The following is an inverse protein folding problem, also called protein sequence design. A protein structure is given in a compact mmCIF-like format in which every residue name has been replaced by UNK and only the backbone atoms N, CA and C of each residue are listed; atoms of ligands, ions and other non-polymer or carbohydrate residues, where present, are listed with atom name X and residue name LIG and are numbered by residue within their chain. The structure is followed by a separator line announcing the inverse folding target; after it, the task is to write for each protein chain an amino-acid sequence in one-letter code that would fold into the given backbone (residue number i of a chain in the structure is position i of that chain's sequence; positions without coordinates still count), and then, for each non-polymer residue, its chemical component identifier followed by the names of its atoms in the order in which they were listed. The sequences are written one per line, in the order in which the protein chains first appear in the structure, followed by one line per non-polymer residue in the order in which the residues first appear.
data_IF_166656977313
#
_entry.id   IF_166656977313
#
_cell.length_a   1.000
_cell.length_b   1.000
_cell.length_c   1.000
_cell.angle_alpha   90.00
_cell.angle_beta   90.00
_cell.angle_gamma   90.00
#
_symmetry.space_group_name_H-M   'P 1'
#
loop_
_entity.id
_entity.type
_entity.pdbx_description
1 polymer ?
#
# COMPACT_ATOMS: atom_id res chain seq x y z
N UNK A 1 -9.30 -79.78 4.64
CA UNK A 1 -8.83 -78.53 4.03
C UNK A 1 -10.03 -77.83 3.50
N UNK A 2 -10.06 -77.03 4.89
CA UNK A 2 -11.13 -75.71 4.10
C UNK A 2 -10.15 -74.10 4.52
N UNK A 3 -9.66 -73.35 3.88
CA UNK A 3 -9.38 -71.64 4.05
C UNK A 3 -10.39 -70.96 4.54
N UNK A 4 -10.10 -70.74 5.92
CA UNK A 4 -10.92 -69.47 6.08
C UNK A 4 -10.18 -68.27 5.72
N UNK A 5 -11.06 -66.79 5.15
CA UNK A 5 -9.89 -65.72 4.74
C UNK A 5 -10.45 -64.86 5.48
N UNK A 6 -8.88 -64.33 5.70
CA UNK A 6 -8.43 -63.32 6.65
C UNK A 6 -9.45 -62.04 6.24
N UNK A 7 -10.29 -61.48 6.89
CA UNK A 7 -10.54 -60.01 6.70
C UNK A 7 -9.89 -58.89 7.15
N UNK A 8 -8.58 -58.59 6.07
CA UNK A 8 -8.40 -57.04 6.07
C UNK A 8 -9.35 -56.21 6.01
N UNK A 9 -8.98 -55.38 7.35
CA UNK A 9 -10.21 -54.14 7.53
C UNK A 9 -9.00 -53.27 7.09
N UNK A 10 -9.32 -52.21 5.82
CA UNK A 10 -8.47 -51.12 5.28
C UNK A 10 -8.93 -50.09 6.11
N UNK A 11 -8.20 -49.43 6.78
CA UNK A 11 -7.74 -48.31 7.51
C UNK A 11 -7.97 -47.26 6.24
N UNK A 12 -9.36 -46.63 5.78
CA UNK A 12 -9.30 -45.67 4.75
C UNK A 12 -8.63 -44.62 5.97
N UNK A 13 -7.57 -44.07 5.40
CA UNK A 13 -7.10 -42.70 5.98
C UNK A 13 -7.83 -41.52 5.59
N UNK A 14 -8.62 -41.09 6.85
CA UNK A 14 -9.34 -39.81 6.54
C UNK A 14 -8.51 -38.22 5.60
N UNK A 15 -8.99 -38.37 4.73
CA UNK A 15 -8.57 -37.01 4.21
C UNK A 15 -8.30 -35.73 5.49
N UNK A 16 -6.96 -35.19 6.13
CA UNK A 16 -6.61 -34.37 6.58
C UNK A 16 -7.43 -32.91 6.48
N UNK A 17 -8.48 -32.53 6.96
CA UNK A 17 -9.24 -31.01 6.52
C UNK A 17 -8.14 -30.03 6.05
N UNK A 18 -8.59 -29.77 4.77
CA UNK A 18 -7.66 -28.74 4.16
C UNK A 18 -7.88 -27.57 5.48
N UNK A 19 -7.01 -27.06 5.68
CA UNK A 19 -6.96 -25.70 6.77
C UNK A 19 -7.83 -24.80 6.15
N UNK A 20 -8.90 -24.70 6.43
CA UNK A 20 -9.95 -23.84 6.99
C UNK A 20 -9.76 -22.33 6.60
N UNK A 21 -9.63 -21.89 5.49
CA UNK A 21 -9.42 -19.80 5.89
C UNK A 21 -9.55 -19.48 7.35
N UNK A 22 -9.02 -18.68 7.49
CA UNK A 22 -9.10 -17.49 8.73
C UNK A 22 -10.87 -17.12 8.70
N UNK A 23 -12.21 -17.04 9.34
CA UNK A 23 -13.16 -16.97 9.35
C UNK A 23 -13.30 -15.27 10.04
N UNK A 24 -14.49 -14.91 10.27
CA UNK A 24 -14.97 -13.74 11.36
C UNK A 24 -15.07 -13.76 12.65
N UNK A 25 -15.14 -15.46 12.83
CA UNK A 25 -15.01 -16.33 14.22
C UNK A 25 -13.46 -16.45 14.31
N UNK A 26 -12.64 -16.10 14.00
CA UNK A 26 -11.28 -16.42 14.28
C UNK A 26 -11.21 -15.11 14.79
N UNK A 27 -11.29 -14.00 13.62
CA UNK A 27 -11.25 -12.54 14.16
C UNK A 27 -11.70 -11.72 15.42
N UNK A 28 -13.18 -12.54 15.69
CA UNK A 28 -13.61 -12.13 17.03
C UNK A 28 -12.77 -12.79 18.23
N UNK A 29 -12.67 -14.27 18.11
CA UNK A 29 -11.94 -14.65 19.24
C UNK A 29 -10.08 -14.35 19.54
N UNK A 30 -9.60 -13.95 18.43
CA UNK A 30 -8.32 -13.53 18.59
C UNK A 30 -8.11 -12.00 19.23
N UNK A 31 -9.56 -11.02 18.93
CA UNK A 31 -9.58 -9.90 19.20
C UNK A 31 -10.21 -10.01 20.59
N UNK A 32 -10.91 -10.85 21.30
CA UNK A 32 -11.46 -11.40 22.61
C UNK A 32 -10.31 -11.38 23.80
N UNK A 33 -9.52 -12.18 22.95
CA UNK A 33 -8.33 -12.90 23.68
C UNK A 33 -7.04 -11.58 23.85
N UNK A 34 -6.59 -10.97 22.39
CA UNK A 34 -6.18 -9.89 22.54
C UNK A 34 -6.96 -8.79 24.17
N UNK A 35 -7.93 -8.53 23.78
CA UNK A 35 -8.55 -7.29 24.74
C UNK A 35 -8.39 -8.17 26.38
N UNK A 36 -8.56 -9.28 26.52
CA UNK A 36 -8.84 -9.51 28.05
C UNK A 36 -6.65 -10.18 28.71
N UNK A 37 -6.07 -9.94 27.76
CA UNK A 37 -4.62 -9.98 28.07
C UNK A 37 -3.85 -8.36 27.88
N UNK A 38 -4.61 -7.68 27.10
CA UNK A 38 -4.31 -6.16 27.48
C UNK A 38 -4.98 -5.27 28.57
N UNK A 39 -6.34 -6.01 29.47
CA UNK A 39 -7.28 -5.02 29.66
C UNK A 39 -8.17 -4.13 29.19
N UNK A 40 -8.45 -4.29 27.60
CA UNK A 40 -8.66 -3.28 26.54
C UNK A 40 -10.34 -3.63 26.63
N UNK A 41 -11.03 -2.49 25.62
CA UNK A 41 -12.16 -2.60 25.64
C UNK A 41 -12.31 -2.87 24.31
N UNK A 42 -13.41 -3.97 23.89
CA UNK A 42 -13.26 -4.11 22.35
C UNK A 42 -14.65 -3.36 22.11
N UNK A 43 -13.99 -2.73 20.60
CA UNK A 43 -15.30 -1.63 20.48
C UNK A 43 -15.10 -1.77 18.68
N UNK A 44 -15.85 -0.63 18.30
CA UNK A 44 -15.93 -0.03 16.99
C UNK A 44 -14.50 0.16 16.47
N UNK A 45 -14.31 -0.33 14.69
CA UNK A 45 -12.97 0.14 14.48
C UNK A 45 -13.30 1.64 14.07
N UNK A 46 -12.24 2.58 14.81
CA UNK A 46 -12.58 4.01 13.64
C UNK A 46 -12.85 4.21 12.36
N UNK A 47 -13.80 5.43 12.56
CA UNK A 47 -13.90 5.90 10.85
C UNK A 47 -12.84 5.44 9.95
N UNK A 48 -11.56 5.76 10.05
CA UNK A 48 -10.45 6.04 9.22
C UNK A 48 -10.24 4.20 8.46
N UNK A 49 -10.67 3.78 9.55
CA UNK A 49 -10.73 2.23 8.80
C UNK A 49 -11.96 1.41 8.23
N UNK A 50 -12.96 2.38 7.90
CA UNK A 50 -14.58 2.14 7.63
C UNK A 50 -13.80 1.29 6.41
N UNK A 51 -12.96 2.11 5.47
CA UNK A 51 -12.73 1.19 4.16
C UNK A 51 -11.68 0.34 4.09
N UNK A 52 -10.72 0.06 5.56
CA UNK A 52 -9.72 -0.76 5.21
C UNK A 52 -10.06 -2.32 6.21
N UNK A 53 -9.74 -3.14 5.12
CA UNK A 53 -9.83 -4.65 5.61
C UNK A 53 -11.24 -5.09 5.31
N UNK A 54 -11.59 -5.47 6.05
CA UNK A 54 -12.79 -6.61 5.73
C UNK A 54 -14.00 -5.95 6.52
N UNK A 55 -15.29 -6.82 6.07
CA UNK A 55 -16.70 -5.94 7.36
C UNK A 55 -16.50 -6.82 8.76
N UNK A 56 -15.36 -7.98 8.64
CA UNK A 56 -15.59 -8.46 9.82
C UNK A 56 -13.78 -8.38 11.08
N UNK A 57 -13.61 -7.12 10.83
CA UNK A 57 -12.28 -6.62 11.46
C UNK A 57 -13.06 -6.44 12.44
N UNK A 58 -12.11 -6.16 13.60
CA UNK A 58 -12.45 -6.06 14.95
C UNK A 58 -11.10 -5.03 15.36
N UNK A 59 -11.91 -3.99 16.38
CA UNK A 59 -10.95 -3.61 16.86
C UNK A 59 -10.73 -3.68 18.76
N UNK A 60 -9.68 -3.20 19.15
CA UNK A 60 -9.41 -3.03 20.87
C UNK A 60 -8.73 -1.33 21.32
N UNK A 61 -9.23 -0.96 21.94
CA UNK A 61 -8.70 0.16 22.63
C UNK A 61 -8.09 -0.43 23.77
N UNK A 62 -6.81 -0.11 23.69
CA UNK A 62 -6.11 -0.25 25.15
C UNK A 62 -5.32 0.99 25.83
N UNK A 63 -5.03 0.73 27.14
CA UNK A 63 -4.66 1.89 27.72
C UNK A 63 -3.02 1.52 27.93
N UNK A 64 -2.15 2.84 27.65
CA UNK A 64 -0.74 2.18 27.63
C UNK A 64 -0.09 2.29 26.48
N UNK A 65 1.61 2.63 25.56
CA UNK A 65 1.93 2.69 24.83
C UNK A 65 2.01 1.47 23.77
N UNK A 66 2.48 1.48 22.58
CA UNK A 66 2.17 0.65 21.77
C UNK A 66 3.31 -0.30 21.90
N UNK A 67 4.07 -0.32 22.69
CA UNK A 67 5.34 -0.74 22.89
C UNK A 67 4.96 -1.71 24.18
N UNK A 68 3.95 -1.03 25.64
CA UNK A 68 3.72 -1.91 26.10
C UNK A 68 2.58 -2.51 26.03
N UNK A 69 2.01 -2.81 25.06
CA UNK A 69 0.94 -3.58 24.16
C UNK A 69 1.39 -4.35 24.13
N UNK A 70 2.71 -4.72 22.95
CA UNK A 70 3.32 -5.49 22.56
C UNK A 70 4.01 -6.69 23.50
N UNK A 71 4.50 -5.56 24.16
CA UNK A 71 5.28 -6.60 25.24
C UNK A 71 4.18 -7.48 26.14
N UNK A 72 2.96 -7.04 26.68
CA UNK A 72 1.41 -7.55 27.56
C UNK A 72 1.42 -9.09 26.17
N UNK A 73 1.06 -8.31 24.89
CA UNK A 73 0.57 -9.70 24.32
C UNK A 73 1.65 -10.52 24.19
N UNK A 74 2.59 -10.34 23.82
CA UNK A 74 3.64 -11.37 23.87
C UNK A 74 3.94 -12.37 25.16
N UNK A 75 4.05 -11.85 26.21
CA UNK A 75 3.86 -12.52 27.21
C UNK A 75 2.57 -13.72 27.33
N UNK A 76 1.60 -13.06 26.94
CA UNK A 76 -0.13 -13.37 26.85
C UNK A 76 -0.15 -14.51 26.25
N UNK A 77 -0.08 -13.90 24.76
CA UNK A 77 0.49 -14.90 23.45
C UNK A 77 1.25 -15.39 22.74
N UNK A 78 2.50 -15.67 23.36
CA UNK A 78 3.50 -15.90 22.71
C UNK A 78 3.69 -17.26 22.20
N UNK A 79 2.99 -18.66 22.42
CA UNK A 79 3.11 -19.62 21.58
C UNK A 79 1.84 -19.73 20.54
N UNK A 80 1.09 -18.62 20.51
CA UNK A 80 -0.09 -17.96 19.20
C UNK A 80 0.40 -16.90 18.60
N UNK A 81 1.34 -16.33 18.68
CA UNK A 81 2.19 -15.63 17.66
C UNK A 81 2.90 -16.13 17.08
N UNK A 82 2.85 -15.23 15.61
CA UNK A 82 3.87 -16.00 14.57
C UNK A 82 5.32 -15.25 14.65
N UNK A 83 5.93 -15.69 14.69
CA UNK A 83 7.25 -15.38 14.88
C UNK A 83 7.45 -13.75 15.82
N UNK A 84 8.12 -13.77 14.96
CA UNK A 84 8.91 -12.20 15.32
C UNK A 84 7.71 -10.65 15.27
N UNK A 85 7.64 -10.27 15.95
CA UNK A 85 7.09 -8.88 15.73
C UNK A 85 7.66 -7.85 14.64
N UNK A 86 7.08 -7.34 13.53
CA UNK A 86 7.38 -6.62 12.72
C UNK A 86 6.63 -5.14 13.01
N UNK A 87 7.36 -4.14 12.25
CA UNK A 87 7.89 -2.47 12.32
C UNK A 87 6.85 -2.28 11.47
N UNK A 88 6.01 -1.57 11.27
CA UNK A 88 5.75 -0.48 10.08
C UNK A 88 5.50 0.91 10.41
N UNK A 89 5.31 1.75 9.81
CA UNK A 89 5.54 3.20 9.92
C UNK A 89 6.40 3.69 10.72
N UNK A 90 7.88 3.57 10.48
CA UNK A 90 8.73 4.12 11.19
C UNK A 90 8.93 3.61 12.49
N UNK A 91 8.97 2.36 12.67
CA UNK A 91 8.44 2.40 14.11
C UNK A 91 7.08 2.18 14.75
N UNK A 92 6.12 3.27 14.58
CA UNK A 92 4.71 3.82 15.10
C UNK A 92 4.01 2.92 15.38
N UNK A 93 3.94 1.82 13.81
CA UNK A 93 3.15 0.29 14.31
C UNK A 93 3.43 -0.54 14.45
N UNK A 94 3.27 -1.97 14.89
CA UNK A 94 3.93 -3.41 14.90
C UNK A 94 2.88 -3.92 14.51
N UNK A 95 2.96 -5.74 13.56
CA UNK A 95 2.31 -6.08 13.60
C UNK A 95 3.03 -7.25 13.41
N UNK A 96 1.71 -8.68 14.07
CA UNK A 96 2.36 -9.77 13.71
C UNK A 96 1.00 -11.12 13.42
N UNK A 97 0.90 -11.88 13.22
CA UNK A 97 -0.07 -12.89 13.03
C UNK A 97 -0.58 -13.77 14.57
N UNK A 98 -1.86 -13.95 14.51
CA UNK A 98 -2.14 -14.86 15.83
C UNK A 98 -2.24 -15.99 15.32
N UNK A 99 -2.25 -17.21 15.52
CA UNK A 99 -2.99 -18.34 15.44
C UNK A 99 -4.22 -18.69 15.50
N UNK A 100 -4.95 -18.80 14.98
CA UNK A 100 -6.34 -19.50 15.12
C UNK A 100 -6.65 -20.66 14.60
N UNK A 101 -8.57 -21.19 14.92
CA UNK A 101 -8.48 -22.80 14.55
C UNK A 101 -8.38 -22.33 12.71
N UNK A 102 -8.39 -21.90 12.23
CA UNK A 102 -8.70 -21.57 10.40
C UNK A 102 -7.73 -20.88 9.87
N UNK A 103 -6.41 -20.77 10.81
CA UNK A 103 -5.16 -20.24 10.07
C UNK A 103 -4.42 -19.21 10.90
N UNK A 104 -4.32 -17.82 10.49
CA UNK A 104 -3.54 -16.82 10.88
C UNK A 104 -4.50 -15.63 11.06
N UNK A 105 -4.67 -14.73 12.11
CA UNK A 105 -5.54 -13.36 11.79
C UNK A 105 -4.74 -12.51 12.24
N UNK A 106 -4.61 -11.39 11.13
CA UNK A 106 -3.54 -10.33 11.13
C UNK A 106 -4.12 -9.91 12.62
N UNK A 107 -2.97 -9.23 13.16
CA UNK A 107 -2.95 -8.28 14.70
C UNK A 107 -2.04 -7.16 14.04
N UNK A 108 -2.52 -5.65 14.34
CA UNK A 108 -1.84 -4.28 14.19
C UNK A 108 -2.00 -3.68 15.65
N UNK A 109 -0.85 -3.08 16.21
CA UNK A 109 -0.43 -2.16 17.04
C UNK A 109 -0.09 -1.06 16.69
N UNK A 110 -1.25 0.18 17.12
CA UNK A 110 -0.77 1.23 17.11
C UNK A 110 -1.39 2.14 17.05
N UNK A 111 -0.58 4.20 17.51
CA UNK A 111 -1.75 5.22 18.28
C UNK A 111 -3.04 5.09 17.74
N UNK A 112 -4.01 4.79 18.83
CA UNK A 112 -5.34 5.12 18.30
C UNK A 112 -5.27 6.78 17.60
N UNK A 113 -5.96 6.46 16.52
CA UNK A 113 -6.21 7.75 15.56
C UNK A 113 -7.05 8.53 16.27
N UNK A 114 -8.13 7.87 16.42
CA UNK A 114 -9.43 8.74 17.90
C UNK A 114 -8.97 9.19 18.77
N UNK A 115 -7.66 9.18 19.31
CA UNK A 115 -7.51 9.69 20.48
C UNK A 115 -8.33 8.91 21.75
N UNK A 116 -9.09 8.21 21.48
CA UNK A 116 -10.54 7.85 22.44
C UNK A 116 -9.38 6.47 23.54
N UNK A 117 -8.62 5.79 22.96
CA UNK A 117 -7.62 5.50 23.79
C UNK A 117 -5.91 5.09 23.09
N UNK A 118 -4.94 5.03 24.10
CA UNK A 118 -3.70 5.58 23.89
C UNK A 118 -2.87 4.37 22.68
N UNK A 119 -3.81 3.04 22.13
CA UNK A 119 -3.15 2.16 21.60
C UNK A 119 -4.55 1.43 21.03
N UNK A 120 -4.12 1.33 19.69
CA UNK A 120 -5.38 0.75 19.25
C UNK A 120 -4.57 -0.88 18.60
N UNK A 121 -5.33 -1.51 18.91
CA UNK A 121 -4.96 -3.41 18.63
C UNK A 121 -6.44 -3.68 17.61
N UNK A 122 -5.91 -3.61 15.71
CA UNK A 122 -6.64 -3.86 14.96
C UNK A 122 -7.00 -5.30 14.77
N UNK A 123 -7.58 -6.36 13.74
CA UNK A 123 -7.72 -7.37 14.24
C UNK A 123 -8.37 -7.85 12.94
N UNK A 124 -8.25 -8.51 12.07
CA UNK A 124 -8.64 -8.79 10.75
C UNK A 124 -8.03 -10.27 9.75
N UNK A 125 -8.74 -10.57 8.76
CA UNK A 125 -8.71 -11.64 8.14
C UNK A 125 -7.67 -11.36 7.15
N UNK A 126 -6.42 -11.89 6.75
CA UNK A 126 -5.41 -11.69 5.69
C UNK A 126 -6.19 -11.04 4.45
N UNK A 127 -5.89 -10.34 4.15
CA UNK A 127 -6.46 -9.60 2.77
C UNK A 127 -5.93 -10.56 1.81
N UNK A 128 -6.70 -11.69 1.23
CA UNK A 128 -6.60 -12.15 0.25
C UNK A 128 -6.58 -13.96 0.49
N UNK A 129 -8.15 -13.69 0.72
CA UNK A 129 -8.60 -15.35 0.79
C UNK A 129 -9.95 -15.12 0.59
N UNK A 130 -10.19 -14.36 -0.11
CA UNK A 130 -12.26 -14.76 -0.80
C UNK A 130 -12.08 -15.93 -1.31
N UNK A 131 -13.38 -17.08 -0.69
CA UNK A 131 -12.80 -18.37 -1.69
C UNK A 131 -13.37 -17.80 -3.45
N UNK A 132 -12.92 -18.24 -4.38
CA UNK A 132 -13.18 -17.90 -5.84
C UNK A 132 -14.81 -17.63 -5.73
N UNK A 133 -15.31 -17.03 -5.36
CA UNK A 133 -16.70 -16.93 -5.38
C UNK A 133 -16.83 -17.17 -7.43
N UNK A 134 -17.83 -18.50 -7.54
CA UNK A 134 -17.92 -19.29 -9.12
C UNK A 134 -17.97 -17.97 -10.06
N UNK A 135 -16.79 -17.74 -10.92
CA UNK A 135 -16.72 -16.76 -12.06
C UNK A 135 -17.81 -17.50 -13.20
N UNK A 136 -19.25 -17.06 -13.02
CA UNK A 136 -20.27 -16.93 -14.37
C UNK A 136 -18.76 -17.47 -15.55
N UNK A 137 -19.01 -18.05 -16.42
CA UNK A 137 -18.31 -18.46 -17.36
C UNK A 137 -18.54 -17.16 -18.72
N UNK A 138 -17.15 -16.63 -19.58
CA UNK A 138 -18.04 -15.96 -20.33
C UNK A 138 -18.04 -16.48 -21.52
N UNK A 139 -18.77 -16.63 -21.96
CA UNK A 139 -19.31 -17.48 -23.52
C UNK A 139 -17.96 -16.75 -24.43
N UNK A 140 -18.33 -17.75 -25.30
CA UNK A 140 -16.81 -17.99 -26.75
C UNK A 140 -16.57 -16.95 -27.94
N UNK A 141 -15.65 -16.33 -28.00
CA UNK A 141 -15.79 -15.57 -29.37
C UNK A 141 -15.92 -16.21 -30.14
N UNK A 142 -16.53 -15.43 -31.30
CA UNK A 142 -16.66 -15.93 -32.44
C UNK A 142 -15.71 -15.41 -33.75
N UNK A 143 -15.06 -16.32 -34.82
CA UNK A 143 -14.07 -16.36 -35.48
C UNK A 143 -13.75 -14.47 -36.11
N UNK A 144 -12.13 -14.61 -35.97
CA UNK A 144 -11.87 -13.09 -36.56
C UNK A 144 -11.91 -13.69 -38.80
N UNK A 145 -12.67 -12.45 -38.95
CA UNK A 145 -12.20 -12.30 -40.36
C UNK A 145 -10.70 -11.81 -41.02
N UNK A 146 -10.32 -12.19 -41.70
CA UNK A 146 -8.80 -11.51 -42.48
C UNK A 146 -9.03 -10.42 -43.67
N UNK A 147 -7.87 -9.79 -43.01
CA UNK A 147 -7.44 -8.14 -43.66
C UNK A 147 -6.18 -8.93 -44.70
N UNK A 148 -6.39 -8.18 -45.86
CA UNK A 148 -5.31 -8.68 -46.95
C UNK A 148 -4.51 -8.12 -47.18
N UNK A 149 -3.63 -8.77 -47.59
CA UNK A 149 -2.06 -7.51 -48.09
C UNK A 149 -1.49 -7.13 -48.77
N UNK A 150 -0.36 -6.38 -48.92
CA UNK A 150 -0.37 -4.91 -49.43
C UNK A 150 0.26 -5.11 -50.91
N UNK A 151 0.17 -4.20 -52.21
CA UNK A 151 1.63 -4.21 -52.30
C UNK A 151 2.44 -2.70 -52.38
N UNK A 152 3.82 -3.24 -52.77
CA UNK A 152 5.02 -2.29 -52.87
C UNK A 152 4.81 -1.47 -54.01
N UNK A 153 6.10 -0.57 -53.77
CA UNK A 153 6.62 0.49 -55.04
C UNK A 153 7.51 1.70 -54.49
N UNK A 154 8.40 1.92 -54.83
CA UNK A 154 9.75 1.57 -55.55
C UNK A 154 10.91 2.82 -55.25
N UNK A 155 12.14 2.63 -55.35
CA UNK A 155 13.22 3.42 -56.04
C UNK A 155 13.25 4.93 -54.81
N UNK A 156 14.85 5.39 -54.50
CA UNK A 156 15.18 6.45 -53.95
C UNK A 156 15.87 7.42 -55.50
N UNK A 157 16.68 8.25 -55.45
CA UNK A 157 18.12 8.53 -55.40
C UNK A 157 18.72 10.09 -54.66
N UNK A 158 19.87 9.58 -53.86
CA UNK A 158 20.82 10.36 -53.29
C UNK A 158 21.51 11.01 -54.63
N UNK A 159 22.54 11.94 -54.32
CA UNK A 159 23.19 12.67 -53.38
C UNK A 159 23.91 14.22 -53.59
N UNK A 160 24.19 15.01 -53.10
CA UNK A 160 25.53 14.75 -52.22
C UNK A 160 26.13 15.47 -50.81
N UNK A 161 27.54 15.14 -50.79
CA UNK A 161 28.10 15.25 -49.45
C UNK A 161 29.15 16.74 -49.79
N UNK A 162 29.58 17.35 -49.01
CA UNK A 162 30.63 18.17 -48.87
C UNK A 162 31.27 18.76 -47.24
N UNK A 163 32.11 17.79 -47.39
CA UNK A 163 33.71 17.96 -46.79
C UNK A 163 33.65 19.18 -45.81
N UNK A 164 34.35 18.58 -44.55
CA UNK A 164 34.81 19.28 -42.95
C UNK A 164 36.27 20.14 -43.62
N UNK A 165 36.48 21.36 -42.78
CA UNK A 165 37.46 20.78 -41.67
C UNK A 165 37.68 21.80 -40.76
N UNK A 166 37.96 20.97 -39.43
CA UNK A 166 38.49 21.58 -37.98
C UNK A 166 39.66 22.50 -38.12
N UNK A 167 39.72 23.55 -37.32
CA UNK A 167 40.84 23.58 -36.53
C UNK A 167 40.89 23.59 -34.87
N UNK A 168 41.78 22.47 -34.49
CA UNK A 168 43.04 22.66 -33.20
C UNK A 168 42.19 23.17 -31.80
N UNK A 169 43.50 22.88 -30.59
CA UNK A 169 42.52 22.91 -29.34
C UNK A 169 42.54 23.84 -28.54
N UNK A 170 41.76 24.13 -27.80
CA UNK A 170 41.92 24.79 -26.26
C UNK A 170 41.63 24.25 -25.37
N UNK A 171 43.11 23.92 -24.55
CA UNK A 171 43.57 23.34 -23.25
C UNK A 171 42.36 22.73 -22.10
N UNK A 172 42.58 21.90 -21.10
CA UNK A 172 41.23 21.85 -20.73
C UNK A 172 41.32 22.74 -18.97
N UNK A 173 40.16 23.08 -18.82
CA UNK A 173 39.64 23.89 -17.38
C UNK A 173 40.06 22.79 -16.36
N UNK A 174 41.29 22.87 -15.22
CA UNK A 174 41.38 22.31 -14.05
C UNK A 174 40.24 22.49 -13.22
N UNK A 175 39.92 21.62 -12.22
CA UNK A 175 38.46 21.47 -11.59
C UNK A 175 38.21 22.52 -10.83
N UNK A 176 36.84 23.31 -11.11
CA UNK A 176 36.31 24.31 -10.08
C UNK A 176 35.89 23.82 -9.52
N UNK A 177 36.41 23.94 -7.90
CA UNK A 177 35.94 24.11 -6.74
C UNK A 177 34.66 24.32 -6.66
N UNK A 178 33.55 23.72 -6.09
CA UNK A 178 32.76 24.49 -5.74
C UNK A 178 32.28 25.77 -5.30
N UNK A 179 30.78 25.93 -5.78
CA UNK A 179 30.11 27.16 -5.53
C UNK A 179 28.74 27.30 -5.26
N UNK A 180 28.31 28.05 -4.37
CA UNK A 180 27.13 27.35 -3.94
C UNK A 180 26.20 27.23 -4.15
N UNK A 181 24.98 27.47 -3.29
CA UNK A 181 24.30 27.95 -2.98
C UNK A 181 23.29 28.93 -4.07
N UNK A 182 22.14 28.93 -4.91
CA UNK A 182 21.14 29.72 -5.52
C UNK A 182 19.85 28.83 -6.02
N UNK A 183 19.19 29.62 -5.07
CA UNK A 183 17.23 28.69 -5.27
C UNK A 183 16.94 27.81 -4.11
N UNK A 184 17.54 27.91 -2.81
CA UNK A 184 16.24 27.80 -1.95
C UNK A 184 15.45 28.57 -1.83
N UNK A 185 14.34 28.79 -3.38
CA UNK A 185 13.53 29.19 -3.55
C UNK A 185 12.65 28.61 -2.11
N UNK A 186 11.91 29.29 -1.45
CA UNK A 186 10.81 28.48 0.26
C UNK A 186 10.06 27.71 -0.41
N UNK A 187 10.60 26.30 -0.49
CA UNK A 187 9.43 25.35 -0.70
C UNK A 187 9.35 25.34 0.71
N UNK A 188 7.57 25.27 0.60
CA UNK A 188 6.53 24.75 1.42
C UNK A 188 6.74 23.89 1.84
N UNK A 189 8.02 22.68 1.48
CA UNK A 189 7.88 21.47 1.61
C UNK A 189 8.40 20.94 3.16
N UNK A 190 7.95 20.44 4.21
CA UNK A 190 8.56 20.15 5.55
C UNK A 190 9.56 19.46 5.67
N UNK A 191 10.13 18.38 3.95
CA UNK A 191 11.33 18.11 3.95
C UNK A 191 11.77 17.75 2.55
N UNK A 192 12.66 17.33 2.33
CA UNK A 192 13.67 17.70 1.04
C UNK A 192 12.65 16.31 -0.24
N UNK A 193 12.94 16.47 -1.47
CA UNK A 193 12.54 16.01 -2.16
C UNK A 193 13.61 14.79 -2.34
N UNK A 194 13.08 13.35 -1.98
CA UNK A 194 14.31 12.63 -1.82
C UNK A 194 14.28 11.44 -3.01
N UNK A 195 12.59 11.00 -3.26
CA UNK A 195 12.57 10.03 -4.20
C UNK A 195 10.75 10.41 -5.07
N UNK A 196 10.74 9.52 -6.38
CA UNK A 196 9.66 9.92 -6.85
C UNK A 196 8.38 8.82 -6.03
N UNK A 197 7.18 9.15 -5.66
CA UNK A 197 6.70 9.13 -5.05
C UNK A 197 5.69 8.42 -6.07
N UNK A 198 4.73 7.02 -6.17
CA UNK A 198 3.80 6.23 -6.95
C UNK A 198 3.02 5.20 -6.55
N UNK A 199 1.75 4.60 -6.72
CA UNK A 199 1.71 4.11 -6.37
C UNK A 199 2.23 2.20 -6.78
N UNK A 200 2.78 1.52 -5.87
CA UNK A 200 3.63 0.10 -6.78
C UNK A 200 2.84 -0.77 -5.59
N UNK A 201 3.33 -2.53 -5.81
CA UNK A 201 2.81 -3.20 -5.03
C UNK A 201 3.05 -3.59 -3.65
N UNK A 202 4.60 -3.23 -3.46
CA UNK A 202 4.61 -2.59 -1.98
C UNK A 202 4.34 -1.23 -1.55
N UNK A 203 3.41 -0.66 -0.92
CA UNK A 203 3.16 0.94 -1.09
C UNK A 203 4.35 1.34 -0.23
N UNK A 204 4.82 2.90 -0.86
CA UNK A 204 5.73 3.63 -0.13
C UNK A 204 4.92 3.89 0.63
N UNK A 205 6.12 4.32 1.95
CA UNK A 205 5.81 5.24 2.84
C UNK A 205 6.77 5.82 3.47
N UNK A 206 6.49 6.68 4.08
CA UNK A 206 7.37 7.98 5.41
C UNK A 206 7.06 9.32 5.52
N UNK A 207 7.78 9.77 5.77
CA UNK A 207 7.09 11.38 6.52
C UNK A 207 7.38 11.76 4.43
N UNK A 208 7.88 11.96 4.05
CA UNK A 208 7.88 12.46 1.98
C UNK A 208 6.36 12.40 1.81
N UNK A 209 6.01 10.81 2.38
CA UNK A 209 4.40 10.50 1.77
C UNK A 209 3.48 11.16 2.58
N UNK A 210 3.18 11.12 3.80
CA UNK A 210 2.79 11.96 5.12
C UNK A 210 2.42 13.64 4.64
N UNK A 211 3.61 14.03 4.03
CA UNK A 211 3.90 15.66 3.98
C UNK A 211 3.34 16.01 2.41
N UNK A 212 3.14 14.69 1.50
CA UNK A 212 2.51 15.20 0.19
C UNK A 212 1.12 14.82 0.35
N UNK A 213 0.51 13.65 1.30
CA UNK A 213 -1.42 13.66 1.50
C UNK A 213 -1.35 14.81 2.38
N UNK A 214 -1.20 15.13 3.30
CA UNK A 214 -1.42 16.42 3.99
C UNK A 214 -1.17 17.90 3.66
N UNK A 215 -0.67 17.81 2.04
CA UNK A 215 -0.50 18.79 1.09
C UNK A 215 -1.54 19.31 0.29
N UNK A 216 -1.75 17.91 0.03
CA UNK A 216 -2.82 17.53 -0.57
C UNK A 216 -4.58 18.03 -0.24
N UNK A 217 -4.58 17.08 1.03
CA UNK A 217 -5.75 17.46 1.90
C UNK A 217 -6.20 18.95 1.86
N UNK A 218 -5.28 19.77 2.14
CA UNK A 218 -4.85 20.95 2.56
C UNK A 218 -5.73 21.75 1.43
N UNK A 219 -4.88 21.57 0.19
CA UNK A 219 -5.51 22.32 -1.37
C UNK A 219 -7.26 21.42 -2.10
N UNK A 220 -7.69 20.64 -1.02
CA UNK A 220 -8.71 20.00 -1.52
C UNK A 220 -10.10 20.79 -1.14
N UNK A 221 -11.24 21.03 -1.82
CA UNK A 221 -11.81 21.67 -1.91
C UNK A 221 -13.14 20.83 -1.75
N UNK A 222 -14.16 20.90 -1.13
CA UNK A 222 -14.28 21.06 0.46
C UNK A 222 -13.31 20.39 1.19
N UNK A 223 -12.82 21.81 1.87
CA UNK A 223 -11.30 21.02 2.72
C UNK A 223 -12.25 19.73 3.65
N UNK A 224 -12.09 18.61 3.52
CA UNK A 224 -12.58 17.31 4.19
C UNK A 224 -12.26 17.39 5.77
N UNK A 225 -10.94 18.07 5.95
CA UNK A 225 -10.64 18.08 7.06
C UNK A 225 -9.28 16.35 7.54
N UNK A 226 -8.40 16.44 8.24
CA UNK A 226 -7.67 15.42 8.50
C UNK A 226 -6.54 15.39 8.17
N UNK A 227 -5.19 14.22 8.14
CA UNK A 227 -4.01 14.60 8.34
C UNK A 227 -3.96 13.04 7.26
N UNK A 228 -3.07 12.85 6.47
CA UNK A 228 -2.03 11.89 5.58
C UNK A 228 -1.73 10.43 6.42
N UNK A 229 -2.43 9.31 6.31
CA UNK A 229 -2.11 8.08 6.97
C UNK A 229 -0.13 8.17 6.54
N UNK A 230 0.59 8.47 5.68
CA UNK A 230 1.99 8.74 5.55
C UNK A 230 2.09 6.91 4.54
N UNK A 231 1.03 6.67 3.46
CA UNK A 231 1.39 5.36 2.41
C UNK A 231 0.56 5.71 1.41
N UNK A 232 1.57 6.06 0.70
CA UNK A 232 1.41 5.97 -1.29
C UNK A 232 0.52 4.82 -1.52
N UNK A 233 -1.24 4.88 -1.41
CA UNK A 233 -2.09 3.86 -1.62
C UNK A 233 -2.69 4.43 -3.03
N UNK A 234 -4.03 3.83 -3.37
CA UNK A 234 -4.58 4.30 -4.70
C UNK A 234 -5.43 5.30 -4.44
N UNK A 235 -5.67 5.69 -3.52
CA UNK A 235 -6.54 6.83 -3.07
C UNK A 235 -5.59 7.92 -3.36
N UNK A 236 -4.29 8.12 -2.69
CA UNK A 236 -3.19 8.56 -2.61
C UNK A 236 -2.73 9.22 -4.49
N UNK A 237 -2.75 8.02 -5.00
CA UNK A 237 -2.23 8.44 -6.49
C UNK A 237 -3.63 8.66 -7.27
N UNK A 238 -4.80 8.37 -6.81
CA UNK A 238 -6.08 9.44 -7.24
C UNK A 238 -5.90 10.87 -6.99
N UNK A 239 -5.41 11.21 -5.69
CA UNK A 239 -5.81 12.34 -5.97
C UNK A 239 -4.38 13.02 -6.07
N UNK A 240 -3.10 12.81 -6.22
CA UNK A 240 -2.66 13.25 -7.19
C UNK A 240 -2.50 13.39 -8.41
N UNK A 241 -3.30 12.70 -8.95
CA UNK A 241 -3.84 12.71 -10.42
C UNK A 241 -4.55 13.97 -10.87
N UNK A 242 -5.96 13.86 -9.85
CA UNK A 242 -6.74 14.87 -8.89
C UNK A 242 -6.06 16.59 -9.65
N UNK A 243 -5.00 16.52 -8.78
CA UNK A 243 -4.01 17.61 -8.37
C UNK A 243 -3.18 18.13 -9.52
N UNK A 244 -2.52 17.07 -10.60
CA UNK A 244 -2.03 17.33 -11.40
C UNK A 244 -2.79 17.98 -12.71
N UNK A 245 -4.09 17.33 -13.11
CA UNK A 245 -5.26 17.72 -13.88
C UNK A 245 -5.10 18.86 -13.28
N UNK A 246 -5.86 19.80 -12.01
CA UNK A 246 -6.00 20.99 -12.13
C UNK A 246 -4.74 21.96 -11.74
N UNK A 247 -3.52 21.50 -12.09
CA UNK A 247 -2.33 21.75 -12.24
C UNK A 247 -1.49 22.33 -13.84
N UNK A 248 -1.77 21.67 -14.59
CA UNK A 248 -1.37 21.36 -15.77
C UNK A 248 -0.42 20.32 -16.03
N UNK A 249 -0.39 19.48 -15.28
CA UNK A 249 1.02 18.35 -14.86
C UNK A 249 0.26 17.47 -15.98
N UNK A 250 1.76 16.66 -16.26
CA UNK A 250 1.49 15.40 -17.12
C UNK A 250 0.21 14.54 -15.67
N UNK A 251 -0.98 13.74 -16.23
CA UNK A 251 -1.78 12.69 -14.91
C UNK A 251 -1.06 11.52 -15.09
N UNK A 252 0.01 11.63 -14.09
CA UNK A 252 0.31 10.47 -14.20
C UNK A 252 0.11 9.56 -12.65
N UNK A 253 -0.19 10.15 -11.93
CA UNK A 253 -0.47 9.70 -10.19
C UNK A 253 0.84 9.13 -9.70
N UNK A 254 1.88 9.75 -10.31
CA UNK A 254 3.09 9.78 -9.32
C UNK A 254 3.21 11.15 -9.19
N UNK A 255 4.22 11.51 -7.95
CA UNK A 255 4.59 12.86 -7.84
C UNK A 255 6.66 12.93 -7.52
N UNK A 256 6.88 13.23 -8.64
CA UNK A 256 7.80 13.37 -9.72
C UNK A 256 8.80 14.81 -9.32
N UNK A 257 9.90 15.20 -9.58
CA UNK A 257 10.42 16.30 -9.16
C UNK A 257 9.63 18.02 -9.24
N UNK A 258 9.15 17.85 -10.53
CA UNK A 258 7.76 18.55 -11.00
C UNK A 258 6.47 18.85 -9.99
N UNK A 259 6.12 17.33 -9.72
CA UNK A 259 4.79 17.67 -9.22
C UNK A 259 5.25 18.28 -8.05
N UNK A 260 6.40 17.56 -7.02
CA UNK A 260 7.07 17.83 -5.83
C UNK A 260 7.02 19.64 -5.34
N UNK A 261 7.77 19.92 -6.18
CA UNK A 261 7.75 21.70 -6.55
C UNK A 261 6.56 22.14 -6.45
N UNK A 262 5.78 21.98 -7.52
CA UNK A 262 4.77 22.64 -7.76
C UNK A 262 3.44 22.53 -6.55
N UNK A 263 3.43 21.13 -5.84
CA UNK A 263 2.49 20.59 -4.73
C UNK A 263 3.29 22.04 -3.52
N UNK A 264 4.25 21.86 -3.15
CA UNK A 264 4.88 22.54 -1.69
C UNK A 264 4.83 24.30 -2.58
N UNK A 265 4.79 24.99 -3.30
CA UNK A 265 4.92 25.94 -4.36
C UNK A 265 3.69 26.91 -3.83
N UNK A 266 3.60 28.26 -3.47
CA UNK A 266 2.66 29.44 -3.32
C UNK A 266 1.32 29.08 -4.41
N UNK A 267 2.02 28.61 -5.55
CA UNK A 267 1.21 28.59 -7.05
C UNK A 267 0.38 27.35 -6.93
N UNK A 268 0.35 26.35 -6.02
CA UNK A 268 -0.27 25.23 -6.23
C UNK A 268 -1.60 25.62 -6.12
N UNK A 269 -2.27 25.42 -7.03
CA UNK A 269 -3.90 25.53 -7.74
C UNK A 269 -4.90 24.45 -6.52
N UNK A 270 -5.58 24.83 -5.72
CA UNK A 270 -7.15 24.03 -5.23
C UNK A 270 -7.45 23.54 -6.17
N UNK A 271 -7.89 22.31 -5.91
CA UNK A 271 -8.56 21.48 -6.66
C UNK A 271 -10.18 20.52 -6.00
N UNK A 272 -11.37 20.10 -6.50
CA UNK A 272 -12.29 19.38 -5.93
C UNK A 272 -12.12 18.27 -5.79
N UNK A 273 -12.89 18.02 -4.85
CA UNK A 273 -13.08 16.23 -3.61
C UNK A 273 -13.88 15.18 -4.95
N UNK A 274 -14.82 16.30 -5.82
CA UNK A 274 -15.34 15.07 -6.65
C UNK A 274 -14.78 14.76 -7.77
N UNK A 275 -13.66 15.45 -8.29
CA UNK A 275 -11.98 14.88 -9.07
C UNK A 275 -11.37 14.33 -8.64
N UNK A 276 -11.60 13.48 -7.70
CA UNK A 276 -11.01 12.24 -7.09
C UNK A 276 -11.72 11.07 -7.48
N UNK A 277 -11.02 10.36 -8.92
CA UNK A 277 -12.01 9.33 -9.73
C UNK A 277 -10.79 8.02 -9.30
#
# INVERSE_FOLDING_TARGET
MKFAPLLVAALLAAPAPALAAPTGRDVERAATRAAQALDGVLRDCPASFARIGTPQKKCVGVGGTVEQARARLGTALGADLYGVWRSRDEQRSVYNWVRAPGGYVYLRLQPDPDGRAQTLGYFDTPPGTAPAAAAKAPAPPAPARRAPSSPATASAPRPPARTTPAPRPAAPPAPAKSAPTAASARSLAPQPFARTLQLQAQRLNGADVRAVQDRLIALTRPSGGGRGDGWYGPVTAATVRAFQAANGLAVTGRVDRATWDLLFSSSARTFAADSIR
#
